data_IF_319355636492
#
_entry.id   IF_319355636492
#
_cell.length_a   1.000
_cell.length_b   1.000
_cell.length_c   1.000
_cell.angle_alpha   90.00
_cell.angle_beta   90.00
_cell.angle_gamma   90.00
#
_symmetry.space_group_name_H-M   'P 1'
#
loop_
_entity.id
_entity.type
_entity.pdbx_description
1 polymer ?
#
# COMPACT_ATOMS: atom_id res chain seq x y z
N UNK A 1 28.57 -3.41 13.50
CA UNK A 1 27.12 -3.15 12.70
C UNK A 1 26.46 -3.63 12.29
N UNK A 2 25.29 -3.32 12.49
CA UNK A 2 24.37 -4.88 13.02
C UNK A 2 23.22 -4.38 12.43
N UNK A 3 22.11 -5.13 11.72
CA UNK A 3 20.63 -5.10 11.44
C UNK A 3 19.94 -5.88 12.08
N UNK A 4 18.58 -5.31 12.87
CA UNK A 4 17.60 -5.86 13.44
C UNK A 4 16.76 -6.12 12.85
N UNK A 5 16.50 -7.33 12.57
CA UNK A 5 15.39 -8.01 11.52
C UNK A 5 14.01 -8.28 12.78
N UNK A 6 12.92 -7.25 12.71
CA UNK A 6 12.45 -7.22 13.77
C UNK A 6 10.73 -7.78 13.17
N UNK A 7 10.11 -8.53 13.79
CA UNK A 7 8.40 -9.30 13.53
C UNK A 7 7.60 -9.79 14.53
N UNK A 8 6.55 -9.36 15.01
CA UNK A 8 5.64 -10.04 15.91
C UNK A 8 4.87 -11.02 14.87
N UNK A 9 4.46 -10.57 13.94
CA UNK A 9 3.37 -11.50 12.89
C UNK A 9 4.29 -12.39 11.88
N UNK A 10 4.51 -13.56 12.00
CA UNK A 10 5.41 -14.66 11.32
C UNK A 10 4.72 -15.35 9.96
N UNK A 11 4.31 -14.21 9.04
CA UNK A 11 3.81 -14.60 8.14
C UNK A 11 4.79 -14.87 6.55
N UNK A 12 6.18 -15.13 7.10
CA UNK A 12 7.03 -15.30 6.38
C UNK A 12 7.82 -15.67 7.45
N UNK A 13 8.62 -17.22 7.46
CA UNK A 13 10.06 -17.62 8.19
C UNK A 13 11.04 -16.20 8.00
N UNK A 14 11.31 -15.89 9.07
CA UNK A 14 12.07 -14.87 9.06
C UNK A 14 13.49 -15.02 9.36
N UNK A 15 13.80 -16.51 8.92
CA UNK A 15 15.48 -16.74 8.66
C UNK A 15 15.36 -17.01 7.35
N UNK A 16 14.57 -16.96 6.23
CA UNK A 16 14.24 -16.42 4.69
C UNK A 16 15.25 -15.30 4.81
N UNK A 17 14.16 -14.63 5.49
CA UNK A 17 14.54 -12.81 5.41
C UNK A 17 16.08 -12.73 5.61
N UNK A 18 16.55 -13.39 7.33
CA UNK A 18 18.00 -13.35 7.42
C UNK A 18 18.94 -13.72 6.17
N UNK A 19 18.78 -15.17 6.17
CA UNK A 19 19.21 -15.68 4.93
C UNK A 19 19.74 -14.72 3.51
N UNK A 20 18.65 -14.00 3.51
CA UNK A 20 18.94 -13.21 1.87
C UNK A 20 19.63 -11.65 2.62
N UNK A 21 19.58 -11.33 3.32
CA UNK A 21 19.90 -10.19 3.86
C UNK A 21 21.72 -10.19 4.28
N UNK A 22 21.96 -11.42 4.65
CA UNK A 22 23.27 -11.75 4.96
C UNK A 22 24.10 -12.08 3.51
N UNK A 23 23.61 -12.55 2.62
CA UNK A 23 23.76 -12.60 1.32
C UNK A 23 23.71 -11.15 0.82
N UNK A 24 22.96 -10.42 0.59
CA UNK A 24 22.67 -8.85 0.36
C UNK A 24 24.18 -8.03 0.96
N UNK A 25 23.88 -8.94 2.14
CA UNK A 25 25.10 -7.35 2.76
C UNK A 25 25.92 -8.13 4.07
N UNK A 26 27.24 -9.05 3.43
CA UNK A 26 28.10 -9.58 3.46
C UNK A 26 29.09 -8.90 5.08
N UNK A 27 28.76 -7.99 4.70
CA UNK A 27 29.46 -7.25 6.12
C UNK A 27 29.20 -6.22 7.31
N UNK A 28 27.24 -6.91 7.11
CA UNK A 28 26.77 -6.85 8.39
C UNK A 28 26.28 -7.83 9.13
N UNK A 29 26.11 -7.87 10.34
CA UNK A 29 25.84 -8.65 11.39
C UNK A 29 24.33 -8.74 11.17
N UNK A 30 23.87 -9.83 10.80
CA UNK A 30 21.62 -9.88 11.03
C UNK A 30 21.53 -10.37 12.69
N UNK A 31 20.90 -9.93 12.95
CA UNK A 31 20.18 -9.89 14.80
C UNK A 31 19.13 -10.26 14.06
N UNK A 32 18.24 -11.23 14.25
CA UNK A 32 16.41 -11.43 14.41
C UNK A 32 16.23 -11.74 16.06
N UNK A 33 15.17 -10.66 16.11
CA UNK A 33 14.33 -10.13 17.77
C UNK A 33 13.60 -11.71 17.81
N UNK A 34 14.13 -12.12 19.61
CA UNK A 34 14.63 -11.45 20.22
C UNK A 34 15.97 -11.42 20.56
N UNK A 35 16.74 -12.38 20.10
CA UNK A 35 18.26 -12.01 19.84
C UNK A 35 18.91 -11.50 18.78
N UNK A 36 18.88 -9.90 19.83
CA UNK A 36 19.10 -8.81 19.58
C UNK A 36 20.89 -8.90 19.08
N UNK A 37 21.72 -9.51 20.07
CA UNK A 37 22.91 -9.71 20.04
C UNK A 37 23.15 -7.72 20.86
N UNK A 38 24.77 -6.94 20.86
CA UNK A 38 24.60 -6.06 21.39
C UNK A 38 23.63 -4.73 20.35
N UNK A 39 23.17 -4.08 22.10
CA UNK A 39 22.30 -3.32 21.24
C UNK A 39 23.10 -1.90 20.64
N UNK A 40 24.05 -2.02 20.67
CA UNK A 40 24.88 -0.66 21.03
C UNK A 40 25.30 -0.67 19.37
N UNK A 41 25.62 -2.30 18.96
CA UNK A 41 25.91 -2.27 17.33
C UNK A 41 24.68 -1.96 16.37
N UNK A 42 23.61 -1.99 17.13
CA UNK A 42 22.55 -1.96 16.21
C UNK A 42 22.08 -0.31 15.12
N UNK A 43 22.15 -0.26 14.28
CA UNK A 43 22.65 0.77 13.36
C UNK A 43 21.03 1.17 12.34
N UNK A 44 20.24 -0.30 12.06
CA UNK A 44 19.26 -0.27 11.34
C UNK A 44 18.47 -1.23 11.75
N UNK A 45 17.01 -1.03 11.40
CA UNK A 45 15.95 -1.58 11.95
C UNK A 45 15.13 -1.99 10.92
N UNK A 46 14.95 -3.28 10.47
CA UNK A 46 14.05 -3.94 9.20
C UNK A 46 13.25 -4.57 9.93
N UNK A 47 11.75 -4.15 9.87
CA UNK A 47 10.59 -4.69 10.84
C UNK A 47 9.29 -4.24 10.23
N UNK A 48 8.58 -5.81 10.28
CA UNK A 48 7.34 -5.73 10.12
C UNK A 48 6.46 -5.88 11.23
N UNK A 49 5.83 -5.06 11.84
CA UNK A 49 4.13 -4.77 12.88
C UNK A 49 5.66 -5.40 14.22
N UNK A 50 6.60 -4.85 14.38
CA UNK A 50 7.79 -4.84 15.13
C UNK A 50 6.82 -5.29 17.08
N UNK A 51 7.46 -5.19 18.02
CA UNK A 51 7.00 -5.03 19.34
C UNK A 51 6.79 -3.62 19.75
N UNK A 52 5.98 -3.41 20.13
CA UNK A 52 5.65 -1.46 20.13
C UNK A 52 6.67 -1.27 21.66
N UNK A 53 7.64 -0.41 21.40
CA UNK A 53 8.53 0.35 21.76
C UNK A 53 9.96 -0.18 21.81
N UNK A 54 10.49 -1.34 21.18
CA UNK A 54 11.19 -2.06 21.17
C UNK A 54 12.53 -1.55 20.60
N UNK A 55 12.26 -0.25 19.23
CA UNK A 55 13.25 0.58 18.88
C UNK A 55 13.89 1.14 19.86
N UNK A 56 13.17 1.95 20.96
CA UNK A 56 13.75 2.93 21.80
C UNK A 56 15.40 1.96 22.80
N UNK A 57 15.34 1.06 22.31
CA UNK A 57 16.41 0.27 23.04
C UNK A 57 17.56 0.56 22.82
N UNK A 58 17.61 1.01 21.36
CA UNK A 58 18.98 1.07 20.29
C UNK A 58 19.56 2.21 19.85
N UNK A 59 20.81 2.61 20.67
CA UNK A 59 20.90 4.30 20.44
C UNK A 59 21.54 4.48 19.68
N UNK A 60 22.07 3.71 19.08
CA UNK A 60 22.77 4.04 17.73
C UNK A 60 21.82 4.10 16.24
N UNK A 61 20.73 3.73 16.18
CA UNK A 61 19.53 3.57 15.40
C UNK A 61 19.61 5.05 14.31
N UNK A 62 20.08 4.36 13.09
CA UNK A 62 20.17 5.25 11.95
C UNK A 62 18.97 5.34 10.68
N UNK A 63 18.38 4.43 11.05
CA UNK A 63 17.08 4.16 10.06
C UNK A 63 16.06 3.04 10.54
N UNK A 64 14.74 3.38 10.09
CA UNK A 64 13.82 2.25 10.57
C UNK A 64 13.28 1.66 8.74
N UNK A 65 13.48 0.83 8.25
CA UNK A 65 13.01 -0.04 6.95
C UNK A 65 12.09 -0.59 7.13
N UNK A 66 10.71 -0.31 6.67
CA UNK A 66 9.42 -1.41 6.65
C UNK A 66 9.77 -2.37 5.25
N UNK A 67 9.03 -3.93 5.94
CA UNK A 67 9.07 -4.75 4.96
C UNK A 67 8.09 -4.65 3.71
N UNK A 68 7.34 -3.59 4.16
CA UNK A 68 6.19 -3.41 3.33
C UNK A 68 5.59 -2.10 2.61
N UNK A 69 4.96 -1.82 2.06
CA UNK A 69 4.82 -0.73 1.28
C UNK A 69 4.14 0.44 2.09
N UNK A 70 3.34 -0.08 3.10
CA UNK A 70 2.87 1.20 4.18
C UNK A 70 4.04 0.95 5.35
N UNK A 71 3.79 2.11 6.09
CA UNK A 71 4.06 2.46 7.05
C UNK A 71 3.46 2.82 8.72
N UNK A 72 2.41 2.14 8.57
CA UNK A 72 1.23 2.72 9.63
C UNK A 72 1.71 1.77 10.96
N UNK A 73 2.01 0.56 10.62
CA UNK A 73 2.89 -0.04 11.87
C UNK A 73 3.89 0.16 12.18
N UNK A 74 4.31 1.11 12.01
CA UNK A 74 5.89 1.76 12.24
C UNK A 74 5.44 3.12 13.20
N UNK A 75 4.65 4.03 12.68
CA UNK A 75 4.31 5.15 13.17
C UNK A 75 3.16 5.17 14.02
N UNK A 76 2.22 4.12 13.98
CA UNK A 76 1.99 3.49 15.37
C UNK A 76 2.44 3.00 16.44
N UNK A 77 3.68 2.79 16.77
CA UNK A 77 4.48 2.66 17.83
C UNK A 77 4.74 4.30 18.82
N UNK A 78 4.13 4.17 20.05
CA UNK A 78 3.83 5.84 20.41
C UNK A 78 5.56 6.06 20.70
N UNK A 79 5.84 5.25 21.18
CA UNK A 79 7.70 5.02 21.15
C UNK A 79 8.38 4.90 20.60
N UNK A 80 8.02 5.38 19.06
CA UNK A 80 8.81 5.07 17.87
C UNK A 80 9.99 6.98 18.34
N UNK A 81 11.10 6.07 17.63
CA UNK A 81 12.38 7.10 18.19
C UNK A 81 12.11 8.18 17.12
N UNK A 82 12.04 9.41 17.81
CA UNK A 82 11.92 10.43 16.65
C UNK A 82 13.25 11.17 16.06
N UNK A 83 13.06 11.15 15.04
CA UNK A 83 13.75 11.82 13.93
C UNK A 83 14.61 10.86 13.25
N UNK A 84 14.33 9.57 13.38
CA UNK A 84 14.64 8.85 12.72
C UNK A 84 14.38 8.82 11.20
N UNK A 85 15.04 8.58 10.34
CA UNK A 85 13.91 8.11 8.49
C UNK A 85 13.21 6.91 8.91
N UNK A 86 11.84 6.89 8.17
CA UNK A 86 11.46 5.51 8.00
C UNK A 86 11.52 5.29 6.29
N UNK A 87 12.21 4.07 5.90
CA UNK A 87 12.24 4.08 4.65
C UNK A 87 11.22 2.49 4.22
N UNK A 88 10.41 2.86 3.69
CA UNK A 88 9.17 1.40 2.86
C UNK A 88 9.83 1.18 2.25
N UNK A 89 9.20 -0.74 1.82
CA UNK A 89 9.25 -0.83 0.33
C UNK A 89 8.89 -0.13 -0.85
N UNK A 90 9.17 -0.55 -1.89
CA UNK A 90 8.80 0.01 -3.16
C UNK A 90 9.16 -1.30 -4.20
N UNK A 91 8.31 -2.15 -3.73
CA UNK A 91 8.93 -3.69 -5.08
C UNK A 91 7.82 -2.96 -6.18
N UNK A 92 8.36 -3.62 -7.18
CA UNK A 92 7.91 -3.50 -8.41
C UNK A 92 6.95 -4.53 -8.72
N UNK A 93 7.23 -5.87 -7.91
CA UNK A 93 6.54 -6.50 -8.12
C UNK A 93 5.20 -6.68 -7.27
N UNK A 94 4.90 -6.20 -5.99
CA UNK A 94 3.49 -6.02 -5.43
C UNK A 94 2.83 -5.48 -5.68
N UNK A 95 3.69 -3.67 -6.69
CA UNK A 95 3.04 -2.64 -7.52
C UNK A 95 2.10 -3.48 -8.87
N UNK A 96 2.55 -4.27 -9.28
CA UNK A 96 2.14 -5.60 -10.40
C UNK A 96 1.05 -6.22 -9.95
N UNK A 97 0.72 -6.77 -8.33
CA UNK A 97 -0.07 -7.52 -8.59
C UNK A 97 -1.42 -6.81 -8.00
N UNK A 98 -1.12 -5.31 -7.14
CA UNK A 98 -2.22 -4.80 -7.27
C UNK A 98 -2.59 -3.95 -8.08
N UNK A 99 -1.74 -3.46 -9.19
CA UNK A 99 -2.60 -3.69 -10.31
C UNK A 99 -3.43 -4.59 -11.02
N UNK A 100 -3.34 -5.79 -11.20
CA UNK A 100 -3.84 -7.30 -11.49
C UNK A 100 -4.89 -6.99 -10.49
N UNK A 101 -4.95 -6.78 -9.42
CA UNK A 101 -5.82 -6.75 -8.34
C UNK A 101 -6.89 -6.01 -8.69
N UNK A 102 -6.31 -5.30 -8.77
CA UNK A 102 -7.70 -3.66 -9.02
C UNK A 102 -8.32 -3.93 -10.25
N UNK A 103 -7.68 -4.24 -11.53
CA UNK A 103 -8.21 -4.61 -12.40
C UNK A 103 -9.34 -5.49 -12.26
N UNK A 104 -8.93 -6.86 -11.81
CA UNK A 104 -9.82 -7.91 -12.03
C UNK A 104 -11.46 -7.49 -11.23
N UNK A 105 -11.00 -6.47 -9.98
CA UNK A 105 -12.16 -6.10 -9.14
C UNK A 105 -13.12 -4.26 -10.20
N UNK A 106 -12.30 -3.71 -11.02
CA UNK A 106 -12.75 -3.13 -11.71
C UNK A 106 -13.62 -3.83 -12.73
N UNK A 107 -13.10 -5.01 -13.83
CA UNK A 107 -13.32 -5.24 -14.59
C UNK A 107 -14.88 -5.36 -14.39
N UNK A 108 -14.80 -6.80 -12.76
CA UNK A 108 -16.28 -7.60 -12.59
C UNK A 108 -17.20 -7.03 -12.28
N UNK A 109 -16.98 -5.79 -11.78
CA UNK A 109 -18.40 -4.43 -11.63
C UNK A 109 -18.79 -4.26 -13.15
N UNK A 110 -17.74 -3.51 -13.70
CA UNK A 110 -18.11 -3.15 -14.77
C UNK A 110 -19.04 -3.64 -16.10
N UNK A 111 -18.30 -4.34 -15.78
CA UNK A 111 -19.09 -5.83 -16.70
C UNK A 111 -20.20 -6.42 -16.44
N UNK A 112 -20.96 -6.61 -14.95
CA UNK A 112 -21.92 -7.08 -13.85
C UNK A 112 -21.60 -8.12 -14.30
N UNK A 113 -20.22 -8.63 -14.14
CA UNK A 113 -20.34 -9.66 -13.97
C UNK A 113 -21.00 -11.05 -12.53
N UNK A 114 -21.15 -9.89 -11.44
CA UNK A 114 -21.83 -10.38 -10.44
C UNK A 114 -23.35 -11.14 -10.61
N UNK A 115 -23.93 -9.86 -11.06
CA UNK A 115 -25.17 -10.49 -11.64
C UNK A 115 -25.40 -11.61 -12.73
N UNK A 116 -24.42 -11.69 -14.07
CA UNK A 116 -24.49 -12.74 -14.57
C UNK A 116 -24.12 -13.86 -14.05
N UNK A 117 -23.01 -13.94 -12.30
CA UNK A 117 -23.35 -14.82 -11.80
C UNK A 117 -23.73 -15.64 -11.04
N UNK A 118 -25.27 -14.46 -10.70
CA UNK A 118 -26.53 -14.68 -9.65
C UNK A 118 -27.60 -15.28 -11.15
N UNK A 119 -28.08 -14.80 -12.31
CA UNK A 119 -28.74 -15.39 -13.14
C UNK A 119 -28.09 -17.01 -13.95
N UNK A 120 -26.67 -17.18 -13.61
CA UNK A 120 -26.28 -18.57 -13.85
C UNK A 120 -26.87 -19.45 -12.99
N UNK A 121 -26.72 -19.18 -11.52
CA UNK A 121 -26.81 -20.30 -10.73
C UNK A 121 -28.71 -20.31 -10.51
N UNK A 122 -29.26 -19.10 -10.87
CA UNK A 122 -31.14 -19.41 -11.21
C UNK A 122 -31.57 -20.03 -12.89
N UNK A 123 -30.73 -20.83 -13.29
CA UNK A 123 -30.34 -20.63 -14.56
C UNK A 123 -31.66 -20.03 -15.58
N UNK A 124 -31.07 -18.91 -15.95
CA UNK A 124 -31.47 -17.45 -16.48
C UNK A 124 -30.76 -16.65 -17.34
N UNK A 125 -31.19 -16.38 -18.32
CA UNK A 125 -30.35 -15.38 -19.30
C UNK A 125 -31.06 -14.65 -20.20
N UNK A 126 -30.67 -13.59 -18.69
CA UNK A 126 -30.84 -11.70 -19.48
C UNK A 126 -29.89 -11.12 -19.57
N UNK A 127 -29.56 -10.68 -20.67
CA UNK A 127 -28.87 -9.85 -20.96
C UNK A 127 -28.59 -8.34 -20.82
N UNK A 128 -27.58 -8.12 -19.80
CA UNK A 128 -27.09 -6.51 -18.94
C UNK A 128 -26.66 -5.58 -20.41
N UNK A 129 -27.18 -4.44 -20.15
CA UNK A 129 -26.98 -3.07 -21.20
C UNK A 129 -25.11 -2.46 -20.32
N UNK A 130 -24.28 -3.39 -21.72
CA UNK A 130 -23.47 -3.14 -21.88
C UNK A 130 -22.66 -1.45 -21.22
N UNK A 131 -21.77 -0.62 -20.96
CA UNK A 131 -21.59 0.64 -20.55
C UNK A 131 -20.03 0.68 -21.10
N UNK A 132 -20.11 1.74 -21.84
CA UNK A 132 -18.47 1.71 -22.41
C UNK A 132 -17.49 2.37 -21.55
N UNK A 133 -16.19 1.75 -20.96
CA UNK A 133 -14.79 2.07 -20.33
C UNK A 133 -15.09 3.63 -20.19
N UNK A 134 -15.10 4.64 -21.52
CA UNK A 134 -14.87 6.01 -21.44
C UNK A 134 -16.21 6.46 -20.43
N UNK A 135 -17.62 5.98 -20.28
CA UNK A 135 -18.69 6.45 -19.42
C UNK A 135 -18.27 6.00 -18.08
N UNK A 136 -17.52 5.01 -17.54
CA UNK A 136 -17.41 4.69 -16.45
C UNK A 136 -15.98 5.61 -15.68
N UNK A 137 -16.43 6.06 -14.76
CA UNK A 137 -15.19 6.88 -13.84
C UNK A 137 -14.72 5.94 -12.50
N UNK A 138 -13.49 6.01 -12.77
CA UNK A 138 -13.01 5.11 -11.12
C UNK A 138 -12.10 6.09 -10.79
N UNK A 139 -12.38 6.32 -9.48
CA UNK A 139 -12.01 7.26 -8.60
C UNK A 139 -10.85 6.53 -7.67
N UNK A 140 -9.74 6.90 -7.65
CA UNK A 140 -8.57 6.48 -6.43
C UNK A 140 -8.54 7.48 -5.35
N UNK A 141 -8.08 6.81 -4.77
CA UNK A 141 -7.96 7.23 -2.93
C UNK A 141 -6.89 7.08 -2.81
N UNK A 142 -5.29 8.27 -3.15
CA UNK A 142 -4.07 7.89 -3.12
C UNK A 142 -3.49 7.39 -4.23
N UNK A 143 -3.37 8.15 -4.69
CA UNK A 143 -2.38 8.69 -5.81
C UNK A 143 -0.27 8.50 -5.34
N UNK A 144 -0.25 7.87 -4.61
CA UNK A 144 1.58 7.33 -4.44
C UNK A 144 1.87 6.93 -5.61
N UNK A 145 2.86 5.94 -5.59
CA UNK A 145 3.39 5.02 -6.59
C UNK A 145 2.26 3.50 -7.32
N UNK A 146 1.63 2.89 -6.18
CA UNK A 146 0.67 2.07 -5.93
C UNK A 146 -0.54 2.82 -7.07
N UNK A 147 -0.87 3.78 -6.37
CA UNK A 147 -2.61 4.25 -7.04
C UNK A 147 -2.14 4.75 -8.41
N UNK A 148 -1.15 5.47 -8.17
CA UNK A 148 -0.41 6.43 -10.36
C UNK A 148 -0.53 4.92 -11.12
N UNK A 149 0.13 3.60 -10.70
CA UNK A 149 0.43 2.91 -11.49
C UNK A 149 -1.01 1.92 -11.83
N UNK A 150 -2.35 1.81 -10.98
CA UNK A 150 -3.35 1.54 -11.19
C UNK A 150 -4.03 2.34 -12.20
N UNK A 151 -3.74 3.43 -11.45
CA UNK A 151 -4.48 4.67 -12.46
C UNK A 151 -4.07 5.06 -13.93
N UNK A 152 -2.90 4.55 -14.02
CA UNK A 152 -2.10 4.57 -15.33
C UNK A 152 -2.62 3.49 -16.35
N UNK A 153 -2.62 2.60 -15.79
CA UNK A 153 -3.73 0.69 -16.00
C UNK A 153 -4.37 1.20 -16.73
N UNK A 154 -5.73 1.62 -15.94
CA UNK A 154 -6.66 1.74 -16.05
C UNK A 154 -7.49 2.71 -17.47
N UNK A 155 -6.32 4.67 -17.54
CA UNK A 155 -6.59 4.97 -18.82
C UNK A 155 -6.10 4.35 -19.89
N UNK A 156 -5.35 3.38 -19.74
CA UNK A 156 -4.14 2.81 -20.79
C UNK A 156 -6.07 2.13 -21.59
N UNK A 157 -6.63 1.20 -20.45
CA UNK A 157 -7.71 0.53 -20.91
C UNK A 157 -9.27 1.49 -21.29
N UNK A 158 -8.80 3.00 -21.65
CA UNK A 158 -9.94 4.45 -22.14
C UNK A 158 -10.84 4.15 -21.01
N UNK A 159 -10.62 3.59 -19.72
CA UNK A 159 -11.53 4.55 -18.30
C UNK A 159 -11.46 5.60 -18.21
N UNK A 160 -12.51 6.64 -17.94
CA UNK A 160 -11.97 7.72 -16.97
C UNK A 160 -11.55 7.92 -15.33
N UNK A 161 -10.29 8.25 -15.10
CA UNK A 161 -9.81 8.01 -13.94
C UNK A 161 -9.35 9.51 -13.18
N UNK A 162 -9.64 9.36 -12.41
CA UNK A 162 -10.00 10.65 -11.65
C UNK A 162 -9.37 9.95 -9.69
N UNK A 163 -8.32 10.94 -9.17
CA UNK A 163 -7.60 10.93 -8.20
C UNK A 163 -7.85 11.71 -6.93
N UNK A 164 -7.79 11.33 -5.85
CA UNK A 164 -8.32 12.61 -4.72
C UNK A 164 -6.71 11.87 -3.68
N UNK A 165 -6.43 12.85 -3.17
CA UNK A 165 -5.59 12.90 -1.72
C UNK A 165 -5.10 13.86 -1.05
N UNK A 166 -4.43 13.93 0.09
CA UNK A 166 -4.60 15.06 0.90
C UNK A 166 -3.72 16.17 0.79
N UNK A 167 -2.79 16.17 -0.31
CA UNK A 167 -2.00 17.01 -0.16
C UNK A 167 -2.00 17.42 -2.03
N UNK A 168 -1.38 18.48 -2.65
CA UNK A 168 -1.27 18.89 -3.92
C UNK A 168 -0.80 18.42 -4.24
N UNK A 169 -0.70 17.70 -6.24
CA UNK A 169 0.39 17.01 -6.98
C UNK A 169 0.31 17.62 -8.16
N UNK A 170 1.82 18.10 -8.57
CA UNK A 170 2.03 18.17 -9.59
C UNK A 170 1.42 17.03 -10.69
N UNK A 171 1.57 17.70 -12.06
CA UNK A 171 1.52 16.56 -13.08
C UNK A 171 0.98 14.88 -12.78
N UNK A 172 -0.29 14.62 -13.02
CA UNK A 172 -0.84 13.09 -13.18
C UNK A 172 -1.28 12.65 -14.37
N UNK A 173 -0.64 13.51 -15.27
CA UNK A 173 -0.80 12.90 -17.22
C UNK A 173 -2.39 13.33 -17.13
N UNK A 174 -2.90 12.70 -17.70
CA UNK A 174 -4.61 12.60 -18.05
C UNK A 174 -5.50 12.52 -16.72
N UNK A 175 -5.30 12.37 -15.17
CA UNK A 175 -5.77 11.85 -14.40
C UNK A 175 -5.95 13.29 -13.49
N UNK A 176 -7.66 13.01 -13.68
CA UNK A 176 -7.63 14.80 -12.96
C UNK A 176 -7.72 14.40 -11.50
N UNK A 177 -7.07 15.49 -10.81
CA UNK A 177 -6.73 15.34 -9.34
C UNK A 177 -7.52 16.43 -8.65
N UNK A 178 -8.24 15.73 -7.53
CA UNK A 178 -8.71 16.82 -6.26
C UNK A 178 -8.05 16.46 -4.97
N UNK A 179 -7.68 17.43 -4.60
CA UNK A 179 -6.66 17.51 -2.89
C UNK A 179 -7.77 18.20 -1.76
N UNK A 180 -7.16 17.84 -0.89
CA UNK A 180 -8.01 18.17 0.65
C UNK A 180 -9.41 17.95 0.60
N UNK A 181 -10.05 17.68 2.01
CA UNK A 181 -11.08 17.44 2.46
C UNK A 181 -12.43 18.24 1.62
N UNK A 182 -12.27 19.72 1.44
CA UNK A 182 -13.30 20.16 0.98
C UNK A 182 -13.69 19.96 -0.45
N UNK A 183 -12.72 18.92 -1.13
CA UNK A 183 -13.10 18.57 -2.72
C UNK A 183 -13.26 17.14 -2.75
N UNK A 184 -13.33 16.28 -1.21
CA UNK A 184 -13.28 15.10 -1.32
C UNK A 184 -15.09 14.40 -1.82
N UNK A 185 -16.14 15.22 -1.32
CA UNK A 185 -17.25 15.22 -1.55
C UNK A 185 -17.57 15.29 -3.11
N UNK A 186 -17.10 16.36 -4.00
CA UNK A 186 -17.12 16.31 -5.49
C UNK A 186 -16.27 15.39 -6.18
N UNK A 187 -15.12 14.79 -5.31
CA UNK A 187 -14.48 13.07 -6.02
C UNK A 187 -15.63 12.66 -6.22
N UNK A 188 -16.13 12.56 -4.90
CA UNK A 188 -17.22 10.89 -4.61
C UNK A 188 -18.37 10.61 -5.20
N UNK A 189 -18.62 12.47 -5.67
CA UNK A 189 -20.12 12.27 -6.39
C UNK A 189 -19.65 12.21 -7.96
N UNK A 190 -18.77 12.02 -7.77
CA UNK A 190 -18.11 11.68 -9.51
C UNK A 190 -17.75 10.68 -9.95
N UNK A 191 -17.19 9.45 -8.68
CA UNK A 191 -16.75 7.91 -9.00
C UNK A 191 -17.90 7.73 -8.96
N UNK A 192 -17.82 6.04 -9.85
CA UNK A 192 -18.78 4.82 -9.89
C UNK A 192 -17.70 3.74 -9.34
N UNK A 193 -16.52 3.82 -9.47
CA UNK A 193 -16.47 2.92 -9.02
C UNK A 193 -14.87 3.25 -7.98
N UNK A 194 -14.75 2.84 -7.01
CA UNK A 194 -13.67 3.50 -6.14
C UNK A 194 -12.98 2.68 -5.33
N UNK A 195 -11.80 3.43 -5.66
CA UNK A 195 -10.68 2.42 -5.78
C UNK A 195 -9.88 3.23 -3.98
N UNK A 196 -9.52 2.23 -3.16
CA UNK A 196 -8.82 3.16 -1.81
C UNK A 196 -7.54 2.42 -1.66
N UNK A 197 -6.44 3.07 -1.98
CA UNK A 197 -4.61 2.64 -1.38
C UNK A 197 -4.04 3.72 -0.75
N UNK A 198 -5.15 4.22 0.34
CA UNK A 198 -4.77 5.18 1.13
C UNK A 198 -3.74 4.65 2.29
N UNK A 199 -2.70 4.87 2.73
CA UNK A 199 -2.48 4.58 4.11
C UNK A 199 -3.34 5.45 5.49
N UNK A 200 -3.50 4.48 6.09
CA UNK A 200 -3.91 4.17 7.53
C UNK A 200 -3.15 5.02 8.22
N UNK A 201 -3.90 6.13 8.70
CA UNK A 201 -3.45 7.26 9.57
C UNK A 201 -4.71 8.10 9.79
N UNK A 202 -4.39 8.42 11.59
CA UNK A 202 -5.67 9.14 12.15
C UNK A 202 -6.48 10.34 11.33
N UNK A 203 -5.76 10.66 10.01
CA UNK A 203 -6.48 11.70 9.09
C UNK A 203 -7.39 10.64 7.86
N UNK A 204 -6.88 9.75 7.89
CA UNK A 204 -7.60 8.71 6.69
C UNK A 204 -8.37 7.30 7.62
N UNK A 205 -8.55 7.31 8.46
CA UNK A 205 -9.49 6.61 9.44
C UNK A 205 -10.58 6.82 9.00
N UNK A 206 -11.74 6.07 9.29
CA UNK A 206 -13.19 6.43 8.53
C UNK A 206 -13.80 7.69 8.01
N UNK A 207 -12.54 8.04 6.63
CA UNK A 207 -12.82 8.82 5.84
C UNK A 207 -13.87 8.63 4.87
N UNK A 208 -14.16 7.66 4.69
CA UNK A 208 -15.52 7.08 4.07
C UNK A 208 -16.63 6.60 5.06
#
# INVERSE_FOLDING_TARGET
MSILLASTDFWEDMEVWRSGLEEAMPEMDINVYPDEGDVNDVEYAVVWKHPRGILKKYPNLKAILSLGAGVDHVISDPDLPLGLPIVRLVDKKLTHEMILHSLHWVLHFHSDQYLYRIQQQSSEWIQQSSIQSEDRTIGIMGLGNIGKAIGDSLVNLDFKVIGWGARPKESLGSIKYYCGHEQLEDFLSQTHILINVLPLTDNTKNIL
#
